data_IF_145578428511
#
_entry.id   IF_145578428511
#
_cell.length_a   1.000
_cell.length_b   1.000
_cell.length_c   1.000
_cell.angle_alpha   90.00
_cell.angle_beta   90.00
_cell.angle_gamma   90.00
#
_symmetry.space_group_name_H-M   'P 1'
#
loop_
_entity.id
_entity.type
_entity.pdbx_description
1 polymer ?
#
# COMPACT_ATOMS: atom_id res chain seq x y z
N UNK A 1 -27.21 -7.52 12.73
CA UNK A 1 -25.99 -7.17 12.90
C UNK A 1 -26.25 -5.72 12.77
N UNK A 2 -25.98 -5.02 13.76
CA UNK A 2 -26.34 -3.11 13.43
C UNK A 2 -24.98 -2.95 12.46
N UNK A 3 -25.42 -2.22 11.71
CA UNK A 3 -24.37 -1.39 10.45
C UNK A 3 -23.63 -0.63 11.16
N UNK A 4 -22.37 -0.73 11.01
CA UNK A 4 -21.13 0.38 11.50
C UNK A 4 -21.60 1.43 10.99
N UNK A 5 -21.51 2.74 11.62
CA UNK A 5 -21.40 4.05 11.28
C UNK A 5 -20.18 4.38 10.88
N UNK A 6 -19.87 5.92 9.90
CA UNK A 6 -19.12 6.53 9.30
C UNK A 6 -17.96 6.63 10.63
N UNK A 7 -18.86 7.36 11.83
CA UNK A 7 -17.76 7.49 12.92
C UNK A 7 -16.98 6.65 13.33
N UNK A 8 -18.34 5.19 13.57
CA UNK A 8 -17.08 4.62 13.87
C UNK A 8 -16.54 3.13 13.21
N UNK A 9 -16.23 3.32 12.40
CA UNK A 9 -15.20 2.95 11.34
C UNK A 9 -13.85 3.78 11.93
N UNK A 10 -13.88 5.05 12.38
CA UNK A 10 -12.94 5.94 12.53
C UNK A 10 -11.74 5.35 13.85
N UNK A 11 -12.69 4.58 14.32
CA UNK A 11 -13.05 4.44 16.04
C UNK A 11 -12.53 3.37 16.91
N UNK A 12 -12.97 2.10 16.03
CA UNK A 12 -12.81 0.58 16.28
C UNK A 12 -11.42 0.02 16.37
N UNK A 13 -10.49 -0.27 17.43
CA UNK A 13 -9.31 -0.83 17.47
C UNK A 13 -9.36 -1.68 16.06
N UNK A 14 -8.49 -1.80 15.51
CA UNK A 14 -7.63 -3.08 14.82
C UNK A 14 -6.36 -3.61 14.87
N UNK A 15 -6.22 -4.46 16.03
CA UNK A 15 -5.17 -5.29 16.37
C UNK A 15 -4.78 -6.73 15.78
N UNK A 16 -5.38 -6.85 14.56
CA UNK A 16 -4.96 -8.13 13.73
C UNK A 16 -5.68 -7.53 12.22
N UNK A 17 -5.03 -8.51 11.25
CA UNK A 17 -5.30 -8.70 10.14
C UNK A 17 -7.01 -8.92 9.98
N UNK A 18 -7.44 -10.01 10.82
CA UNK A 18 -8.90 -9.94 10.89
C UNK A 18 -10.04 -9.01 11.23
N UNK A 19 -9.27 -7.89 11.79
CA UNK A 19 -10.42 -6.60 12.29
C UNK A 19 -9.82 -5.82 10.87
N UNK A 20 -8.57 -5.70 10.76
CA UNK A 20 -8.03 -5.02 9.78
C UNK A 20 -8.96 -5.48 8.12
N UNK A 21 -8.82 -5.93 7.40
CA UNK A 21 -9.26 -6.28 6.14
C UNK A 21 -10.92 -6.25 6.09
N UNK A 22 -11.66 -6.81 6.89
CA UNK A 22 -13.22 -6.03 6.80
C UNK A 22 -13.01 -4.91 7.16
N UNK A 23 -12.44 -4.19 7.62
CA UNK A 23 -12.40 -2.57 8.15
C UNK A 23 -11.69 -1.75 6.66
N UNK A 24 -10.63 -2.19 5.78
CA UNK A 24 -10.49 -1.47 4.79
C UNK A 24 -11.31 -1.88 3.42
N UNK A 25 -11.55 -3.24 3.60
CA UNK A 25 -13.22 -3.30 2.30
C UNK A 25 -14.37 -2.55 2.28
N UNK A 26 -14.33 -2.21 3.53
CA UNK A 26 -15.86 -1.36 3.90
C UNK A 26 -15.20 0.29 3.53
N UNK A 27 -14.03 0.63 3.87
CA UNK A 27 -13.43 1.86 3.40
C UNK A 27 -12.96 2.43 2.46
N UNK A 28 -12.59 1.43 1.68
CA UNK A 28 -11.88 1.33 0.10
C UNK A 28 -12.97 1.15 -1.09
N UNK A 29 -13.91 0.74 -0.31
CA UNK A 29 -15.13 -0.11 -1.46
C UNK A 29 -14.81 -0.91 -2.90
N UNK A 30 -14.09 -0.17 -3.39
CA UNK A 30 -14.02 -0.56 -4.40
C UNK A 30 -12.50 -0.42 -5.70
N UNK A 31 -11.93 -1.41 -6.10
CA UNK A 31 -10.61 -0.78 -6.92
C UNK A 31 -10.96 -0.56 -8.41
N UNK A 32 -10.93 1.25 -8.37
CA UNK A 32 -10.99 2.28 -9.25
C UNK A 32 -9.37 2.59 -10.26
N UNK A 33 -8.47 2.51 -9.31
CA UNK A 33 -7.43 2.93 -9.69
C UNK A 33 -5.94 2.55 -9.15
N UNK A 34 -5.10 3.05 -9.93
CA UNK A 34 -3.79 2.54 -9.43
C UNK A 34 -2.97 3.72 -8.55
N UNK A 35 -2.99 2.99 -7.56
CA UNK A 35 -2.70 3.84 -6.12
C UNK A 35 -2.27 2.99 -4.90
N UNK A 36 -1.51 3.63 -3.85
CA UNK A 36 -1.76 3.17 -3.20
C UNK A 36 -2.10 4.06 -1.72
N UNK A 37 -2.64 3.46 -0.55
CA UNK A 37 -3.61 3.62 0.56
C UNK A 37 -2.89 3.83 1.27
N UNK A 38 -2.55 4.57 1.95
CA UNK A 38 -2.16 5.04 3.48
C UNK A 38 -3.05 5.36 4.56
N UNK A 39 -2.83 4.68 5.42
CA UNK A 39 -4.21 4.25 6.74
C UNK A 39 -2.70 4.36 8.14
N UNK A 40 -3.02 5.25 8.87
CA UNK A 40 -2.34 4.99 10.05
C UNK A 40 -3.09 4.93 10.99
N UNK A 41 -2.39 3.65 11.88
CA UNK A 41 -3.14 3.50 13.20
C UNK A 41 -1.92 4.21 15.04
N UNK A 42 -2.66 4.51 15.34
CA UNK A 42 -2.49 5.20 16.93
C UNK A 42 -1.72 3.59 17.69
N UNK A 43 -0.95 3.98 18.84
CA UNK A 43 -0.43 3.13 19.88
C UNK A 43 -1.45 1.74 20.13
N UNK A 44 -2.47 2.33 20.46
CA UNK A 44 -3.69 1.31 20.76
C UNK A 44 -4.15 0.74 19.23
N UNK A 45 -3.74 0.77 18.30
CA UNK A 45 -4.67 0.26 17.14
C UNK A 45 -5.64 1.15 16.05
N UNK A 46 -5.95 2.08 17.02
CA UNK A 46 -7.03 2.57 15.96
C UNK A 46 -6.78 3.56 14.88
N UNK A 47 -7.70 3.47 13.98
CA UNK A 47 -7.66 4.43 12.83
C UNK A 47 -7.44 6.16 13.61
N UNK A 48 -6.68 6.49 12.73
CA UNK A 48 -6.12 8.48 12.74
C UNK A 48 -7.05 8.39 11.65
N UNK A 49 -7.70 9.40 11.70
CA UNK A 49 -8.55 10.53 10.93
C UNK A 49 -8.12 10.73 9.19
N UNK A 50 -6.93 9.38 9.10
CA UNK A 50 -5.87 9.91 7.97
C UNK A 50 -5.98 8.63 6.67
N UNK A 51 -6.59 9.15 6.00
CA UNK A 51 -6.26 8.08 4.75
C UNK A 51 -6.21 8.99 3.10
N UNK A 52 -4.89 8.85 3.00
CA UNK A 52 -3.94 9.07 1.97
C UNK A 52 -3.85 8.28 0.76
N UNK A 53 -4.77 8.69 -0.22
CA UNK A 53 -3.99 8.18 -1.44
C UNK A 53 -2.75 8.43 -2.07
N UNK A 54 -2.42 7.52 -2.72
CA UNK A 54 -0.60 7.86 -3.50
C UNK A 54 -1.28 7.29 -4.84
N UNK A 55 -1.09 8.42 -5.99
CA UNK A 55 -0.54 7.49 -7.43
C UNK A 55 0.52 6.79 -7.19
N UNK A 56 0.70 5.82 -8.11
CA UNK A 56 1.82 4.97 -8.68
C UNK A 56 1.52 4.39 -9.90
N UNK A 57 2.51 4.54 -10.52
CA UNK A 57 2.63 3.71 -11.83
C UNK A 57 2.27 2.46 -12.40
N UNK A 58 2.30 2.04 -13.24
CA UNK A 58 1.94 0.58 -13.70
C UNK A 58 3.07 -0.47 -13.13
N UNK A 59 4.19 0.03 -13.21
CA UNK A 59 5.34 -0.98 -12.76
C UNK A 59 5.93 0.00 -11.92
N UNK A 60 6.51 -0.22 -11.02
CA UNK A 60 7.83 0.38 -9.72
C UNK A 60 8.93 0.72 -10.40
N UNK A 61 9.65 1.70 -10.67
CA UNK A 61 11.17 1.63 -10.93
C UNK A 61 11.79 1.24 -9.49
N UNK A 62 13.20 1.47 -9.50
CA UNK A 62 14.08 1.00 -8.72
C UNK A 62 14.06 2.13 -7.70
N UNK A 63 13.79 3.57 -8.00
CA UNK A 63 14.02 4.40 -7.18
C UNK A 63 13.13 5.00 -6.49
N UNK A 64 11.67 4.27 -6.73
CA UNK A 64 10.58 4.25 -6.08
C UNK A 64 10.40 4.07 -4.93
N UNK A 65 11.20 3.08 -4.79
CA UNK A 65 11.91 1.96 -3.21
C UNK A 65 12.16 3.59 -1.95
N UNK A 66 13.05 3.99 -2.55
CA UNK A 66 13.18 5.39 -1.62
C UNK A 66 12.55 6.53 -1.68
N UNK A 67 12.26 6.89 -2.95
CA UNK A 67 11.21 7.87 -3.08
C UNK A 67 9.94 8.10 -1.64
N UNK A 68 9.26 6.56 -1.97
CA UNK A 68 8.21 6.20 -1.32
C UNK A 68 8.74 6.22 0.33
N UNK A 69 10.03 5.56 0.53
CA UNK A 69 10.32 5.39 1.96
C UNK A 69 10.26 6.72 2.82
N UNK A 70 10.96 7.68 1.74
CA UNK A 70 10.93 9.45 2.16
C UNK A 70 9.56 9.55 2.76
N UNK A 71 8.37 9.14 1.86
CA UNK A 71 7.11 10.14 2.23
C UNK A 71 6.40 9.17 3.19
N UNK A 72 6.72 7.87 3.49
CA UNK A 72 6.69 7.22 4.65
C UNK A 72 6.72 7.80 5.86
N UNK A 73 8.45 8.14 5.73
CA UNK A 73 9.10 9.03 6.94
C UNK A 73 8.86 10.09 6.84
N UNK A 74 8.17 10.81 6.50
CA UNK A 74 7.58 12.25 7.00
C UNK A 74 6.26 12.21 7.08
N UNK A 75 5.65 10.85 6.51
CA UNK A 75 4.43 10.66 7.32
C UNK A 75 4.11 10.44 8.54
N UNK A 76 5.15 9.57 9.34
CA UNK A 76 5.41 8.88 10.55
C UNK A 76 5.92 10.02 11.73
N UNK A 77 6.50 11.00 11.15
CA UNK A 77 7.15 12.59 11.97
C UNK A 77 6.04 12.67 12.75
N UNK A 78 5.25 12.81 12.49
CA UNK A 78 3.83 13.47 13.11
C UNK A 78 3.05 12.64 14.45
N UNK A 79 3.50 11.32 13.96
CA UNK A 79 2.92 10.38 15.19
C UNK A 79 4.15 9.30 15.59
N UNK A 80 3.37 9.48 16.89
CA UNK A 80 4.25 8.53 18.29
C UNK A 80 3.90 7.31 18.29
N UNK A 81 4.69 6.11 18.35
CA UNK A 81 4.15 4.83 18.01
C UNK A 81 3.15 4.14 17.20
N UNK A 82 3.08 5.01 16.09
CA UNK A 82 2.19 4.35 14.99
C UNK A 82 2.64 3.67 14.24
N UNK A 83 1.63 3.25 13.66
CA UNK A 83 1.56 1.77 12.70
C UNK A 83 0.84 2.25 11.32
N UNK A 84 1.36 2.06 10.18
CA UNK A 84 1.37 2.52 9.08
C UNK A 84 0.27 1.12 8.27
N UNK A 85 -0.50 1.27 7.47
CA UNK A 85 -1.71 0.12 7.05
C UNK A 85 -1.51 0.52 5.32
N UNK A 86 -0.61 -0.27 4.73
CA UNK A 86 -0.28 0.01 3.34
C UNK A 86 -1.31 -0.94 2.27
N UNK A 87 -2.17 -0.40 1.77
CA UNK A 87 -2.70 -1.36 0.80
C UNK A 87 -2.71 -0.89 -0.86
N UNK A 88 -2.41 -1.55 -2.01
CA UNK A 88 -2.24 -1.23 -3.20
C UNK A 88 -3.62 -1.22 -3.71
N UNK A 89 -4.28 -0.56 -4.47
CA UNK A 89 -5.43 -0.86 -5.35
C UNK A 89 -4.94 -1.13 -6.69
N UNK A 90 -5.57 -2.24 -7.26
CA UNK A 90 -5.58 -2.22 -8.78
C UNK A 90 -6.29 -2.63 -9.69
N UNK A 91 -7.10 -1.78 -10.14
CA UNK A 91 -8.13 -1.70 -11.04
C UNK A 91 -7.78 -3.45 -12.43
N UNK A 92 -9.25 -3.71 -12.72
CA UNK A 92 -9.25 -5.05 -13.30
C UNK A 92 -9.24 -6.30 -12.85
N UNK A 93 -8.75 -7.60 -13.33
CA UNK A 93 -8.84 -8.53 -13.17
C UNK A 93 -8.73 -9.03 -11.94
N UNK A 94 -9.30 -9.91 -11.01
CA UNK A 94 -9.10 -10.40 -9.48
C UNK A 94 -7.73 -11.28 -9.90
N UNK A 95 -7.51 -11.43 -10.36
CA UNK A 95 -5.87 -12.48 -10.70
C UNK A 95 -4.59 -11.80 -9.91
N UNK A 96 -3.56 -11.84 -8.80
CA UNK A 96 -2.53 -11.51 -8.58
C UNK A 96 -1.69 -11.61 -10.05
N UNK A 97 -1.44 -10.25 -10.45
CA UNK A 97 -0.21 -10.20 -11.38
C UNK A 97 1.18 -10.26 -11.02
N UNK A 98 1.92 -9.84 -12.05
CA UNK A 98 3.43 -9.81 -11.75
C UNK A 98 3.83 -8.51 -11.34
N UNK A 99 3.37 -7.54 -12.09
CA UNK A 99 3.38 -5.90 -11.27
C UNK A 99 2.76 -5.46 -10.21
N UNK A 100 1.88 -6.51 -9.60
CA UNK A 100 1.04 -6.75 -8.13
C UNK A 100 2.24 -6.95 -7.50
N UNK A 101 2.90 -7.85 -7.79
CA UNK A 101 4.06 -8.56 -6.93
C UNK A 101 5.04 -7.73 -6.83
N UNK A 102 5.69 -7.11 -7.76
CA UNK A 102 6.83 -5.98 -7.72
C UNK A 102 6.11 -4.63 -6.99
N UNK A 103 5.04 -4.23 -6.78
CA UNK A 103 4.89 -2.95 -6.40
C UNK A 103 4.16 -3.75 -4.74
N UNK A 104 3.95 -4.75 -4.48
CA UNK A 104 4.55 -5.31 -3.13
C UNK A 104 5.52 -5.41 -2.29
N UNK A 105 6.20 -5.86 -3.62
CA UNK A 105 7.96 -5.92 -3.10
C UNK A 105 8.47 -4.64 -2.82
N UNK A 106 8.12 -3.58 -3.42
CA UNK A 106 8.69 -2.45 -3.83
C UNK A 106 7.81 -1.33 -2.14
N UNK A 107 6.72 -1.66 -2.11
CA UNK A 107 5.96 -1.33 -0.41
C UNK A 107 6.30 -1.85 0.64
N UNK A 108 6.89 -3.11 0.74
CA UNK A 108 7.92 -3.45 2.03
C UNK A 108 9.12 -3.33 2.00
N UNK A 109 9.56 -3.15 1.04
CA UNK A 109 11.01 -2.63 0.69
C UNK A 109 11.28 -1.33 1.49
N UNK A 110 10.44 0.04 0.68
CA UNK A 110 10.01 0.93 1.63
C UNK A 110 9.98 1.53 2.75
N UNK A 111 8.81 0.66 2.99
CA UNK A 111 8.66 0.46 4.39
C UNK A 111 9.45 0.07 5.34
N UNK A 112 10.12 -1.11 5.29
CA UNK A 112 11.59 -1.39 5.37
C UNK A 112 12.83 -0.06 5.75
N UNK A 113 12.86 0.36 4.79
CA UNK A 113 13.85 1.62 4.75
C UNK A 113 13.60 2.45 5.10
N UNK A 114 12.45 2.91 5.35
CA UNK A 114 11.87 3.90 6.29
C UNK A 114 12.41 4.12 7.52
N UNK A 115 11.94 2.39 8.09
CA UNK A 115 12.00 2.73 9.66
C UNK A 115 10.54 2.79 10.20
N UNK A 116 9.70 2.72 9.99
CA UNK A 116 7.93 2.96 10.11
C UNK A 116 7.73 1.39 10.48
N UNK A 117 6.78 1.09 11.59
CA UNK A 117 6.21 -0.10 11.79
C UNK A 117 5.15 -0.12 10.93
N UNK A 118 5.27 -1.01 10.16
CA UNK A 118 3.61 -1.08 9.36
C UNK A 118 2.97 -2.36 9.05
N UNK A 119 1.75 -2.58 8.73
CA UNK A 119 1.13 -3.88 8.17
C UNK A 119 0.81 -3.94 6.75
N UNK A 120 0.92 -4.91 6.45
CA UNK A 120 0.52 -5.34 4.83
C UNK A 120 1.85 -5.58 4.02
N UNK A 121 2.05 -5.39 2.85
CA UNK A 121 1.20 -4.91 1.89
C UNK A 121 -0.24 -5.54 2.22
N UNK A 122 -1.07 -4.86 1.86
CA UNK A 122 -2.16 -5.20 0.96
C UNK A 122 -2.65 -5.26 -0.21
N UNK A 123 -3.88 -6.11 -1.07
CA UNK A 123 -3.95 -6.03 -2.15
C UNK A 123 -5.59 -5.62 -2.15
N UNK A 124 -5.86 -4.76 -3.16
CA UNK A 124 -7.78 -4.32 -3.51
C UNK A 124 -7.73 -4.56 -4.54
N UNK A 125 -8.33 -5.72 -4.75
CA UNK A 125 -8.74 -5.90 -6.09
C UNK A 125 -10.53 -5.71 -6.11
N UNK A 126 -11.08 -5.49 -7.51
CA UNK A 126 -12.25 -5.97 -7.21
C UNK A 126 -12.60 -4.54 -5.72
N UNK A 127 -13.95 -5.71 -5.46
CA UNK A 127 -14.27 -4.81 -3.79
C UNK A 127 -13.25 -5.70 -2.77
N UNK A 128 -12.61 -6.84 -3.06
CA UNK A 128 -11.69 -7.81 -2.18
C UNK A 128 -10.37 -7.13 -1.66
N UNK A 129 -10.13 -7.10 -0.91
CA UNK A 129 -8.58 -6.56 0.20
C UNK A 129 -7.77 -8.12 0.45
N UNK A 130 -6.95 -8.37 0.01
CA UNK A 130 -6.43 -9.60 0.08
C UNK A 130 -4.73 -9.54 0.84
N UNK A 131 -4.68 -10.36 1.69
CA UNK A 131 -3.41 -10.13 2.12
C UNK A 131 -2.42 -11.42 1.13
N UNK A 132 -1.41 -10.89 0.70
CA UNK A 132 -0.31 -12.03 0.10
C UNK A 132 0.67 -12.24 1.03
N UNK A 133 1.19 -13.24 0.97
CA UNK A 133 2.01 -14.12 1.72
C UNK A 133 3.25 -13.15 0.96
N UNK A 134 4.41 -12.96 2.27
CA UNK A 134 5.81 -12.09 1.61
C UNK A 134 6.31 -12.89 0.32
N UNK A 135 6.55 -14.22 0.84
CA UNK A 135 7.26 -15.20 0.19
C UNK A 135 6.80 -15.22 -1.81
N UNK A 136 5.23 -14.94 -1.45
CA UNK A 136 4.63 -14.87 -3.08
C UNK A 136 5.27 -13.27 -3.61
N UNK A 137 5.62 -12.66 -3.69
CA UNK A 137 6.28 -11.29 -4.10
C UNK A 137 7.37 -10.73 -3.83
N UNK A 138 8.26 -11.34 -2.58
CA UNK A 138 10.30 -10.72 -2.40
C UNK A 138 11.34 -11.35 -3.35
N UNK A 139 10.90 -12.64 -4.07
CA UNK A 139 11.64 -12.77 -4.83
C UNK A 139 11.17 -12.58 -6.06
N UNK A 140 10.49 -11.73 -6.80
CA UNK A 140 9.69 -11.12 -8.09
C UNK A 140 10.70 -10.44 -8.57
N UNK A 141 11.30 -10.30 -9.79
CA UNK A 141 12.31 -9.96 -10.28
C UNK A 141 12.10 -8.46 -10.79
N UNK A 142 12.62 -7.13 -10.94
CA UNK A 142 12.66 -6.31 -10.95
C UNK A 142 12.36 -6.44 -12.55
N UNK A 143 11.71 -5.38 -13.05
CA UNK A 143 11.54 -4.65 -14.66
C UNK A 143 12.86 -4.00 -14.91
N UNK A 144 13.64 -4.01 -15.49
CA UNK A 144 14.51 -3.21 -15.72
C UNK A 144 14.26 -2.77 -17.59
N UNK A 145 13.55 -1.50 -17.22
CA UNK A 145 13.60 -0.88 -18.85
C UNK A 145 14.99 -0.36 -18.64
N UNK A 146 15.60 -0.67 -19.63
CA UNK A 146 16.95 0.37 -20.63
C UNK A 146 15.71 1.50 -20.65
N UNK A 147 16.10 2.46 -20.34
CA UNK A 147 16.51 3.95 -20.69
C UNK A 147 17.39 4.15 -22.06
N UNK A 148 17.87 3.32 -22.93
CA UNK A 148 19.29 3.66 -23.22
C UNK A 148 18.63 3.68 -25.06
N UNK A 149 17.54 3.84 -25.47
CA UNK A 149 16.88 4.63 -26.49
C UNK A 149 17.46 6.05 -26.91
N UNK A 150 18.14 6.72 -26.10
CA UNK A 150 18.41 7.76 -26.54
C UNK A 150 19.52 7.92 -27.97
N UNK A 151 18.40 7.50 -28.79
CA UNK A 151 18.41 7.66 -30.14
C UNK A 151 18.65 9.58 -30.68
N UNK A 152 20.01 9.64 -29.95
CA UNK A 152 20.78 10.76 -30.65
C UNK A 152 20.91 11.07 -31.98
N UNK A 153 19.72 11.04 -32.96
CA UNK A 153 19.27 11.08 -34.32
C UNK A 153 19.82 12.60 -34.40
N UNK A 154 21.63 12.63 -34.47
CA UNK A 154 22.01 13.87 -35.26
C UNK A 154 21.50 14.00 -36.89
N UNK A 155 21.21 15.36 -36.34
CA UNK A 155 21.07 16.01 -38.05
C UNK A 155 21.48 17.69 -37.69
#
# INVERSE_FOLDING_TARGET
MTRPRYDDIRTIPLPTDRELIPHLQVMLETALRRQVWIMVLDEHSCPLPILMPLDVDAEPYADDVSTFADTLRCLTMDFTDSTLVLTLERPGPAEIMGCDKRWLRSIRESSVESGASFRGPYLLLGDTVRQVAPDDYVSTPWVYFDDDDDDHGSF
#
